data_IF_164820537366
#
_entry.id   IF_164820537366
#
_cell.length_a   1.000
_cell.length_b   1.000
_cell.length_c   1.000
_cell.angle_alpha   90.00
_cell.angle_beta   90.00
_cell.angle_gamma   90.00
#
_symmetry.space_group_name_H-M   'P 1'
#
loop_
_entity.id
_entity.type
_entity.pdbx_description
1 polymer ?
#
# COMPACT_ATOMS: atom_id res chain seq x y z
N UNK A 1 7.75 1.81 -8.65
CA UNK A 1 8.33 1.65 -7.19
C UNK A 1 9.74 0.30 -7.55
N UNK A 2 9.28 -0.51 -8.66
CA UNK A 2 10.63 -1.26 -9.16
C UNK A 2 12.03 -0.40 -8.95
N UNK A 3 12.26 0.45 -9.60
CA UNK A 3 13.05 1.33 -9.32
C UNK A 3 13.97 1.62 -8.73
N UNK A 4 13.11 1.81 -7.65
CA UNK A 4 13.59 2.20 -6.30
C UNK A 4 13.75 0.82 -5.61
N UNK A 5 13.62 -0.34 -5.62
CA UNK A 5 14.32 -1.84 -5.37
C UNK A 5 15.61 -2.19 -5.79
N UNK A 6 15.72 -1.84 -7.29
CA UNK A 6 16.81 -1.32 -8.03
C UNK A 6 17.98 -1.02 -6.89
N UNK A 7 17.95 0.60 -7.14
CA UNK A 7 18.33 1.67 -6.44
C UNK A 7 18.65 1.43 -5.02
N UNK A 8 17.81 0.98 -3.96
CA UNK A 8 18.44 0.98 -2.69
C UNK A 8 18.96 -0.55 -2.11
N UNK A 9 18.83 -1.43 -3.46
CA UNK A 9 19.80 -2.58 -2.72
C UNK A 9 18.96 -4.15 -2.51
N UNK A 10 17.65 -3.99 -3.45
CA UNK A 10 16.63 -5.00 -2.67
C UNK A 10 16.89 -6.16 -4.11
N UNK A 11 18.18 -6.47 -4.65
CA UNK A 11 18.34 -7.47 -5.99
C UNK A 11 17.37 -8.20 -6.14
N UNK A 12 17.14 -9.25 -4.96
CA UNK A 12 16.74 -10.39 -5.32
C UNK A 12 14.71 -9.99 -5.28
N UNK A 13 14.33 -9.20 -4.60
CA UNK A 13 13.26 -9.04 -4.83
C UNK A 13 12.74 -8.43 -6.06
N UNK A 14 13.62 -7.26 -6.79
CA UNK A 14 13.93 -6.33 -7.99
C UNK A 14 14.08 -7.34 -9.04
N UNK A 15 14.83 -8.70 -8.73
CA UNK A 15 15.04 -9.36 -10.27
C UNK A 15 13.87 -10.32 -9.98
N UNK A 16 13.24 -11.06 -9.40
CA UNK A 16 12.42 -12.05 -9.36
C UNK A 16 11.12 -11.26 -9.38
N UNK A 17 10.47 -9.77 -8.85
CA UNK A 17 9.34 -9.41 -9.47
C UNK A 17 9.70 -8.41 -10.98
N UNK A 18 10.54 -8.31 -11.34
CA UNK A 18 11.23 -7.76 -12.77
C UNK A 18 10.45 -9.55 -13.57
N UNK A 19 11.48 -10.43 -13.25
CA UNK A 19 11.03 -11.68 -14.04
C UNK A 19 9.39 -12.14 -14.17
N UNK A 20 8.97 -12.05 -13.11
CA UNK A 20 7.36 -11.82 -12.73
C UNK A 20 6.61 -10.96 -13.71
N UNK A 21 6.93 -9.75 -13.75
CA UNK A 21 6.08 -8.84 -14.75
C UNK A 21 6.41 -9.34 -15.75
N UNK A 22 7.50 -9.92 -16.52
CA UNK A 22 7.95 -10.28 -17.94
C UNK A 22 7.09 -11.24 -17.75
N UNK A 23 6.91 -12.26 -17.64
CA UNK A 23 6.36 -13.87 -17.40
C UNK A 23 4.77 -13.41 -17.31
N UNK A 24 4.09 -12.36 -16.99
CA UNK A 24 2.71 -12.13 -16.40
C UNK A 24 2.06 -11.20 -17.39
N UNK A 25 3.22 -10.43 -18.23
CA UNK A 25 2.65 -9.65 -19.64
C UNK A 25 3.22 -10.67 -20.73
N UNK A 26 3.78 -11.64 -20.28
CA UNK A 26 3.62 -12.60 -21.40
C UNK A 26 2.57 -13.21 -21.38
N UNK A 27 2.25 -13.81 -20.66
CA UNK A 27 0.62 -14.49 -20.14
C UNK A 27 -0.33 -14.36 -20.70
N UNK A 28 -0.88 -12.63 -20.29
CA UNK A 28 -1.74 -12.21 -20.26
C UNK A 28 -2.30 -11.71 -21.61
N UNK A 29 -3.33 -12.46 -22.07
CA UNK A 29 -4.29 -11.88 -22.98
C UNK A 29 -4.43 -10.75 -23.10
N UNK A 30 -4.59 -10.26 -24.52
CA UNK A 30 -5.18 -8.75 -24.94
C UNK A 30 -6.62 -8.51 -24.29
N UNK A 31 -7.05 -9.33 -23.50
CA UNK A 31 -8.65 -8.55 -23.30
C UNK A 31 -8.31 -9.09 -21.46
N UNK A 32 -7.26 -9.73 -20.84
CA UNK A 32 -6.81 -9.33 -19.40
C UNK A 32 -6.31 -8.58 -19.27
N UNK A 33 -5.54 -8.31 -20.13
CA UNK A 33 -4.70 -6.66 -20.18
C UNK A 33 -5.96 -5.97 -20.03
N UNK A 34 -6.57 -5.69 -20.86
CA UNK A 34 -7.48 -4.52 -21.16
C UNK A 34 -8.63 -4.64 -19.55
N UNK A 35 -9.18 -5.78 -19.07
CA UNK A 35 -9.88 -5.62 -17.65
C UNK A 35 -9.08 -5.01 -16.73
N UNK A 36 -7.84 -5.54 -16.73
CA UNK A 36 -7.08 -5.25 -15.64
C UNK A 36 -6.61 -3.67 -15.50
N UNK A 37 -6.32 -2.74 -16.74
CA UNK A 37 -6.38 -1.28 -17.05
C UNK A 37 -7.98 -0.36 -16.74
N UNK A 38 -8.64 -1.53 -16.61
CA UNK A 38 -10.21 -0.69 -17.07
C UNK A 38 -10.56 -1.14 -15.39
N UNK A 39 -9.74 -1.65 -14.44
CA UNK A 39 -9.93 -1.51 -12.71
C UNK A 39 -10.62 -2.91 -12.31
N UNK A 40 -10.86 -3.75 -13.16
CA UNK A 40 -11.64 -5.35 -13.11
C UNK A 40 -10.73 -5.90 -12.14
N UNK A 41 -9.63 -5.58 -11.49
CA UNK A 41 -9.15 -6.55 -10.86
C UNK A 41 -9.77 -5.92 -9.09
N UNK A 42 -10.39 -5.61 -8.99
CA UNK A 42 -10.62 -4.42 -7.93
C UNK A 42 -12.10 -4.52 -7.44
N UNK A 43 -12.46 -5.14 -6.25
CA UNK A 43 -13.86 -5.61 -5.51
C UNK A 43 -13.94 -4.33 -4.77
N UNK A 44 -15.22 -3.91 -4.33
CA UNK A 44 -16.02 -3.01 -3.48
C UNK A 44 -16.57 -3.59 -2.51
N UNK A 45 -16.54 -3.23 -0.90
CA UNK A 45 -17.81 -4.13 -0.28
C UNK A 45 -19.36 -2.80 -0.44
N UNK A 46 -18.80 -1.45 -0.97
CA UNK A 46 -19.62 -0.70 -1.24
C UNK A 46 -19.83 0.30 -2.08
N UNK A 47 -20.76 0.80 -2.77
CA UNK A 47 -20.64 2.07 -3.72
C UNK A 47 -19.84 2.89 -3.80
N UNK A 48 -18.96 3.48 -4.32
CA UNK A 48 -17.93 4.37 -4.28
C UNK A 48 -16.79 4.52 -5.21
N UNK A 49 -16.23 5.51 -5.04
CA UNK A 49 -14.74 6.14 -6.04
C UNK A 49 -13.63 5.16 -5.41
N UNK A 50 -13.60 5.53 -4.13
CA UNK A 50 -12.34 5.35 -3.52
C UNK A 50 -12.23 4.35 -2.43
N UNK A 51 -12.92 3.31 -2.62
CA UNK A 51 -13.08 2.44 -1.50
C UNK A 51 -12.52 1.31 -2.47
N UNK A 52 -12.20 1.05 -3.75
CA UNK A 52 -11.79 -0.68 -4.20
C UNK A 52 -10.35 -1.11 -3.07
N UNK A 53 -10.86 -2.37 -3.55
CA UNK A 53 -9.57 -3.05 -2.92
C UNK A 53 -9.24 -4.47 -3.66
N UNK A 54 -7.95 -4.58 -3.68
CA UNK A 54 -7.64 -6.04 -4.55
C UNK A 54 -9.04 -7.44 -4.30
N UNK A 55 -8.74 -8.08 -4.87
CA UNK A 55 -9.99 -8.84 -5.01
C UNK A 55 -8.80 -9.93 -3.39
N UNK A 56 -7.75 -10.33 -3.42
CA UNK A 56 -7.52 -11.64 -2.83
C UNK A 56 -7.62 -10.51 -1.36
N UNK A 57 -7.32 -9.37 -1.30
CA UNK A 57 -7.76 -8.57 0.47
C UNK A 57 -8.86 -8.69 0.34
N UNK A 58 -9.96 -8.47 -0.16
CA UNK A 58 -11.62 -8.13 -0.45
C UNK A 58 -12.15 -9.47 0.07
N UNK A 59 -10.96 -11.06 -0.23
CA UNK A 59 -11.73 -12.35 0.22
C UNK A 59 -10.78 -12.18 1.79
N UNK A 60 -10.06 -11.31 2.14
CA UNK A 60 -9.16 -11.81 3.27
C UNK A 60 -10.31 -10.89 4.61
N UNK A 61 -11.02 -9.62 3.78
CA UNK A 61 -11.35 -8.94 4.40
C UNK A 61 -13.25 -9.43 5.24
N UNK A 62 -13.31 -9.94 4.01
CA UNK A 62 -14.86 -10.28 4.12
C UNK A 62 -14.77 -12.23 4.18
N UNK A 63 -14.48 -12.74 3.70
CA UNK A 63 -14.83 -14.47 3.95
C UNK A 63 -13.85 -15.03 4.80
N UNK A 64 -12.62 -14.80 4.87
CA UNK A 64 -11.17 -15.19 5.72
C UNK A 64 -11.56 -14.51 7.13
N UNK A 65 -11.83 -13.16 7.21
CA UNK A 65 -12.21 -12.17 8.42
C UNK A 65 -13.43 -12.82 9.45
N UNK A 66 -14.59 -12.96 8.27
CA UNK A 66 -15.79 -13.55 9.23
C UNK A 66 -15.57 -14.94 9.53
N UNK A 67 -14.69 -15.89 8.28
CA UNK A 67 -14.73 -17.76 9.06
C UNK A 67 -13.60 -17.30 10.32
N UNK A 68 -12.81 -16.50 10.54
CA UNK A 68 -12.01 -16.47 11.75
C UNK A 68 -12.45 -15.61 12.89
N UNK A 69 -13.59 -14.66 12.67
CA UNK A 69 -13.54 -14.33 13.79
C UNK A 69 -14.33 -14.57 15.17
N UNK A 70 -14.89 -14.05 16.50
CA UNK A 70 -15.35 -14.46 17.32
C UNK A 70 -16.15 -15.26 16.88
N UNK A 71 -16.59 -16.69 17.15
CA UNK A 71 -17.53 -17.47 16.86
C UNK A 71 -17.19 -18.07 15.44
N UNK A 72 -16.42 -17.73 14.70
CA UNK A 72 -16.01 -18.53 13.69
C UNK A 72 -14.87 -20.02 13.92
N UNK A 73 -13.94 -20.68 12.95
CA UNK A 73 -13.21 -21.68 12.93
C UNK A 73 -11.68 -21.10 13.62
N UNK A 74 -11.07 -21.37 14.91
CA UNK A 74 -10.04 -21.12 15.33
C UNK A 74 -10.36 -22.10 16.57
N UNK A 75 -8.69 -22.48 16.18
CA UNK A 75 -8.24 -23.47 16.97
C UNK A 75 -8.83 -24.72 17.03
N UNK A 76 -9.85 -25.13 17.99
CA UNK A 76 -9.81 -26.34 18.36
C UNK A 76 -11.02 -27.14 17.61
N UNK A 77 -11.96 -26.24 17.28
CA UNK A 77 -13.28 -26.23 16.44
C UNK A 77 -12.78 -26.82 14.53
N UNK A 78 -11.76 -27.30 14.22
CA UNK A 78 -11.19 -28.08 13.11
C UNK A 78 -11.78 -29.72 12.99
N UNK A 79 -12.90 -30.36 13.77
CA UNK A 79 -12.53 -31.64 13.61
C UNK A 79 -13.91 -31.61 12.37
N UNK A 80 -13.73 -32.67 11.42
CA UNK A 80 -14.90 -32.25 10.20
C UNK A 80 -16.11 -31.96 10.92
N UNK A 81 -16.87 -32.61 11.22
CA UNK A 81 -18.38 -32.47 11.82
C UNK A 81 -18.62 -30.87 12.14
N UNK A 82 -17.75 -30.18 12.95
CA UNK A 82 -17.50 -29.00 13.62
C UNK A 82 -17.66 -27.75 12.04
N UNK A 83 -16.30 -28.40 11.28
CA UNK A 83 -16.31 -27.55 10.10
C UNK A 83 -17.21 -27.88 9.01
N UNK A 84 -17.95 -28.99 8.83
CA UNK A 84 -19.24 -29.02 8.16
C UNK A 84 -20.30 -27.99 8.85
N UNK A 85 -20.94 -28.66 10.09
CA UNK A 85 -21.53 -28.03 10.71
C UNK A 85 -21.41 -26.12 10.64
N UNK A 86 -20.49 -25.80 10.69
CA UNK A 86 -19.91 -24.24 10.20
C UNK A 86 -20.41 -24.19 9.16
N UNK A 87 -19.69 -24.36 8.09
CA UNK A 87 -20.01 -24.05 6.62
C UNK A 87 -21.18 -24.12 5.85
N UNK A 88 -21.98 -24.89 6.40
CA UNK A 88 -23.59 -25.67 6.51
C UNK A 88 -24.27 -24.27 7.11
N UNK A 89 -24.01 -23.65 7.92
CA UNK A 89 -24.34 -22.62 8.96
C UNK A 89 -24.47 -21.50 8.94
N UNK A 90 -23.12 -21.27 8.25
CA UNK A 90 -22.32 -19.58 8.17
C UNK A 90 -23.58 -18.52 7.48
N UNK A 91 -23.46 -19.16 6.12
CA UNK A 91 -24.54 -18.49 5.40
C UNK A 91 -25.47 -18.05 5.89
N UNK A 92 -26.49 -19.02 6.61
CA UNK A 92 -27.47 -18.29 7.30
C UNK A 92 -27.46 -17.43 8.28
N UNK A 93 -26.26 -17.38 9.13
CA UNK A 93 -26.23 -16.89 10.25
C UNK A 93 -25.55 -15.59 10.03
N UNK A 94 -24.88 -15.13 8.90
CA UNK A 94 -24.24 -14.12 8.15
C UNK A 94 -25.47 -13.31 7.43
N UNK A 95 -26.18 -14.12 6.76
CA UNK A 95 -27.78 -13.17 6.17
C UNK A 95 -28.93 -12.87 7.72
N UNK A 96 -28.81 -13.40 8.78
CA UNK A 96 -29.05 -13.31 9.94
C UNK A 96 -29.31 -11.90 10.04
N UNK A 97 -27.33 -11.55 10.33
CA UNK A 97 -26.87 -10.75 10.84
C UNK A 97 -27.07 -9.23 9.83
N UNK A 98 -26.64 -9.67 8.48
CA UNK A 98 -26.82 -8.31 7.47
C UNK A 98 -28.91 -8.43 7.87
N UNK A 99 -29.78 -8.90 8.05
CA UNK A 99 -31.02 -8.66 8.06
C UNK A 99 -31.03 -8.22 9.66
N UNK A 100 -30.17 -8.36 10.18
CA UNK A 100 -30.67 -7.19 11.46
C UNK A 100 -29.81 -5.92 11.84
N UNK A 101 -28.53 -6.18 10.88
CA UNK A 101 -28.43 -4.46 10.76
C UNK A 101 -28.91 -3.74 9.56
N UNK A 102 -29.41 -4.30 8.62
CA UNK A 102 -30.04 -3.29 7.96
C UNK A 102 -31.61 -3.13 9.08
N UNK A 103 -32.37 -3.83 9.62
CA UNK A 103 -33.74 -3.30 10.88
C UNK A 103 -32.96 -2.31 11.59
N UNK A 104 -31.60 -2.11 12.14
CA UNK A 104 -31.68 -1.53 13.15
C UNK A 104 -30.50 -0.24 12.70
N UNK A 105 -30.55 0.10 11.18
CA UNK A 105 -30.06 1.00 10.42
C UNK A 105 -30.70 2.32 9.88
N UNK A 106 -32.55 2.00 10.40
CA UNK A 106 -32.72 3.19 10.99
C UNK A 106 -32.67 3.96 12.10
N UNK A 107 -31.56 5.35 12.52
CA UNK A 107 -31.87 6.29 13.52
C UNK A 107 -30.90 6.79 12.97
N UNK A 108 -29.55 7.13 12.43
CA UNK A 108 -27.98 7.88 12.47
C UNK A 108 -28.52 8.86 11.29
N UNK A 109 -29.60 8.83 10.84
CA UNK A 109 -29.73 9.90 9.65
C UNK A 109 -29.92 10.95 9.66
N UNK A 110 -30.06 11.63 10.68
CA UNK A 110 -30.45 12.93 11.58
C UNK A 110 -29.21 13.87 11.98
N UNK A 111 -28.47 13.85 12.15
CA UNK A 111 -27.12 14.06 11.75
C UNK A 111 -26.55 14.63 11.19
N UNK A 112 -26.65 16.17 11.26
CA UNK A 112 -27.06 17.00 9.95
C UNK A 112 -25.71 16.94 9.10
N UNK A 113 -25.84 17.51 7.74
CA UNK A 113 -25.48 17.60 6.46
C UNK A 113 -23.47 18.17 6.94
N UNK A 114 -23.02 17.98 8.23
CA UNK A 114 -22.15 18.22 8.81
C UNK A 114 -21.29 16.64 8.84
N UNK A 115 -20.09 16.68 7.70
CA UNK A 115 -19.07 15.42 7.80
C UNK A 115 -18.37 15.71 9.40
N UNK A 116 -18.42 14.61 10.42
CA UNK A 116 -17.58 14.69 11.24
C UNK A 116 -16.24 15.67 11.68
N UNK A 117 -15.55 15.61 10.44
CA UNK A 117 -14.24 16.29 10.19
C UNK A 117 -14.78 18.09 10.63
N UNK A 118 -15.57 18.43 10.00
CA UNK A 118 -16.40 20.19 9.81
C UNK A 118 -17.17 20.47 11.16
N UNK A 119 -16.69 19.96 12.45
CA UNK A 119 -17.09 20.18 13.20
C UNK A 119 -15.98 20.93 14.18
N UNK A 120 -16.77 21.93 15.16
CA UNK A 120 -16.30 23.32 15.52
C UNK A 120 -14.55 22.78 16.38
N UNK A 121 -14.71 21.36 17.13
CA UNK A 121 -14.01 21.26 18.23
C UNK A 121 -12.47 20.50 17.12
N UNK A 122 -12.80 19.71 16.05
CA UNK A 122 -12.10 19.49 14.99
C UNK A 122 -11.41 20.51 14.44
N UNK A 123 -11.86 21.61 13.38
CA UNK A 123 -11.21 22.49 13.64
C UNK A 123 -10.41 23.03 14.37
N UNK A 124 -10.76 23.15 15.73
CA UNK A 124 -10.32 23.69 16.79
C UNK A 124 -8.50 22.99 17.09
N UNK A 125 -9.08 21.74 17.03
CA UNK A 125 -7.59 20.51 17.30
C UNK A 125 -6.35 20.64 15.95
N UNK A 126 -7.52 20.61 14.94
CA UNK A 126 -6.21 20.52 13.36
C UNK A 126 -5.97 22.30 13.58
N UNK A 127 -6.09 23.69 14.25
CA UNK A 127 -5.52 24.88 14.56
C UNK A 127 -4.49 24.06 15.51
N UNK A 128 -5.17 24.01 16.45
CA UNK A 128 -3.48 23.46 17.36
C UNK A 128 -2.54 22.52 17.16
N UNK A 129 -2.74 21.79 16.15
CA UNK A 129 -1.66 20.88 15.62
C UNK A 129 -1.06 21.76 14.27
N UNK A 130 -1.67 21.98 13.45
CA UNK A 130 -0.91 23.36 13.08
C UNK A 130 -0.03 24.32 13.14
N UNK A 131 -0.49 24.80 14.77
CA UNK A 131 0.21 25.64 15.06
C UNK A 131 1.20 25.40 15.86
N UNK A 132 1.70 23.71 16.28
CA UNK A 132 2.37 22.62 16.63
C UNK A 132 3.61 22.55 15.55
N UNK A 133 3.06 22.38 14.56
CA UNK A 133 3.90 21.96 13.17
C UNK A 133 4.33 23.17 13.00
N UNK A 134 3.66 24.47 13.20
CA UNK A 134 4.58 25.27 12.95
C UNK A 134 5.80 25.79 13.55
N UNK A 135 5.80 25.86 14.68
CA UNK A 135 6.43 25.96 16.05
C UNK A 135 8.04 24.93 15.59
N UNK A 136 7.23 23.67 15.31
CA UNK A 136 8.46 22.43 15.36
C UNK A 136 9.29 22.66 13.84
N UNK A 137 8.37 22.93 12.29
CA UNK A 137 8.99 22.97 11.66
C UNK A 137 10.01 24.49 11.40
N UNK A 138 9.83 25.53 12.49
CA UNK A 138 10.28 26.58 12.70
C UNK A 138 12.11 25.75 13.53
N UNK A 139 11.78 25.49 14.08
CA UNK A 139 13.41 25.08 14.42
C UNK A 139 14.26 24.29 13.75
N UNK A 140 14.01 24.38 12.29
CA UNK A 140 14.72 23.60 11.51
C UNK A 140 15.06 24.14 10.17
N UNK A 141 15.97 24.00 9.51
CA UNK A 141 16.17 24.23 7.87
C UNK A 141 15.45 24.33 7.36
N UNK A 142 14.79 25.94 6.86
CA UNK A 142 14.07 26.04 5.99
C UNK A 142 14.64 24.97 4.65
N UNK A 143 14.05 23.83 3.94
CA UNK A 143 14.56 22.79 2.60
C UNK A 143 14.24 24.45 1.17
N UNK A 144 13.47 24.75 1.50
CA UNK A 144 12.61 25.78 0.31
C UNK A 144 14.14 27.04 0.25
N UNK A 145 14.82 27.19 1.27
CA UNK A 145 15.42 28.46 0.85
C UNK A 145 16.76 28.07 1.30
N UNK A 146 16.97 26.92 0.95
CA UNK A 146 18.80 26.19 0.93
C UNK A 146 18.78 26.51 -0.60
N UNK A 147 19.49 26.73 -1.44
CA UNK A 147 19.85 27.29 -2.83
C UNK A 147 21.32 25.89 -3.03
N UNK A 148 21.09 24.87 -2.43
CA UNK A 148 22.19 23.94 -2.30
C UNK A 148 21.89 23.54 -3.23
N UNK A 149 23.07 22.79 -4.26
CA UNK A 149 22.48 21.92 -5.47
C UNK A 149 22.51 20.84 -5.18
N UNK A 150 22.70 19.93 -3.89
CA UNK A 150 23.07 18.75 -3.68
C UNK A 150 22.05 18.63 -2.64
N UNK A 151 22.13 17.37 -2.11
CA UNK A 151 21.30 16.74 -0.80
C UNK A 151 21.60 17.42 0.38
N UNK A 152 20.95 18.01 1.18
CA UNK A 152 20.69 18.59 2.09
C UNK A 152 19.85 17.97 3.45
N UNK A 153 20.38 17.75 4.61
CA UNK A 153 19.59 17.19 5.75
C UNK A 153 18.63 18.32 5.93
N UNK A 154 17.16 17.84 5.85
CA UNK A 154 16.42 18.89 6.72
C UNK A 154 16.05 19.56 7.79
N UNK A 155 16.50 18.79 9.17
CA UNK A 155 16.80 18.63 10.35
C UNK A 155 17.81 19.75 10.66
N UNK A 156 19.39 19.53 10.47
CA UNK A 156 20.39 20.40 10.79
C UNK A 156 21.16 21.32 9.44
N UNK A 157 20.78 21.06 8.39
CA UNK A 157 21.04 21.94 6.78
C UNK A 157 22.62 21.33 6.48
N UNK A 158 22.75 20.37 6.86
CA UNK A 158 24.22 19.80 6.66
C UNK A 158 24.23 19.34 5.09
N UNK A 159 24.76 19.92 3.84
CA UNK A 159 24.84 19.45 2.91
C UNK A 159 25.83 18.05 2.94
N UNK A 160 25.10 17.11 2.08
CA UNK A 160 25.62 15.48 1.46
C UNK A 160 26.86 16.20 0.64
N UNK A 161 28.26 15.28 0.75
CA UNK A 161 29.10 15.16 -0.53
C UNK A 161 28.82 15.18 -1.74
N UNK A 162 29.73 15.43 -2.49
CA UNK A 162 29.40 15.26 -4.24
C UNK A 162 28.66 13.91 -4.66
N UNK A 163 29.35 12.74 -3.73
CA UNK A 163 29.87 11.59 -3.87
C UNK A 163 28.48 10.68 -3.42
N UNK A 164 27.43 11.16 -2.89
CA UNK A 164 25.86 11.13 -2.65
C UNK A 164 24.98 11.56 -3.30
N UNK A 165 24.65 10.17 -4.84
CA UNK A 165 23.60 10.47 -5.59
C UNK A 165 22.24 9.80 -5.34
N UNK A 166 21.52 10.10 -3.96
CA UNK A 166 20.30 9.56 -3.70
C UNK A 166 19.26 10.01 -4.31
N UNK A 167 19.15 11.70 -4.67
CA UNK A 167 18.41 11.99 -5.53
C UNK A 167 18.57 11.49 -7.09
N UNK A 168 19.60 10.90 -7.56
CA UNK A 168 19.19 9.92 -8.50
C UNK A 168 18.90 8.87 -8.85
N UNK A 169 18.35 8.19 -7.42
CA UNK A 169 17.54 7.26 -6.85
C UNK A 169 17.20 6.22 -8.32
N UNK A 170 15.98 7.27 -8.78
CA UNK A 170 15.23 6.69 -9.79
C UNK A 170 15.55 6.34 -10.91
N UNK A 171 16.77 7.23 -11.62
CA UNK A 171 17.67 7.38 -12.69
C UNK A 171 18.36 5.68 -13.25
N UNK A 172 19.25 5.87 -11.63
CA UNK A 172 20.04 4.56 -11.25
C UNK A 172 19.10 3.77 -11.90
N UNK A 173 17.87 3.53 -10.91
CA UNK A 173 17.28 2.34 -10.34
C UNK A 173 16.80 1.70 -11.85
N UNK A 174 16.24 2.49 -13.01
CA UNK A 174 15.73 1.94 -13.99
C UNK A 174 16.63 1.68 -15.18
N UNK A 175 17.95 2.14 -14.87
CA UNK A 175 19.56 1.65 -15.77
C UNK A 175 19.75 0.43 -15.31
N UNK A 176 19.37 0.28 -13.98
CA UNK A 176 19.50 -1.17 -13.35
C UNK A 176 18.81 -2.33 -13.84
N UNK A 177 17.35 -1.79 -14.20
CA UNK A 177 16.41 -2.64 -14.42
C UNK A 177 16.63 -3.32 -16.00
N UNK A 178 16.94 -1.99 -16.70
CA UNK A 178 17.31 -2.20 -17.93
C UNK A 178 18.37 -3.11 -18.45
N UNK A 179 19.52 -2.90 -17.69
CA UNK A 179 21.34 -3.93 -17.80
C UNK A 179 20.84 -5.44 -17.40
N UNK A 180 19.17 -5.55 -16.45
CA UNK A 180 19.08 -6.69 -15.88
C UNK A 180 18.64 -7.39 -17.19
N UNK A 181 17.00 -6.89 -17.30
CA UNK A 181 16.72 -6.94 -18.42
C UNK A 181 17.52 -7.51 -19.93
N UNK A 182 18.26 -6.66 -20.43
CA UNK A 182 19.65 -7.10 -21.33
C UNK A 182 20.24 -8.11 -21.19
N UNK A 183 20.40 -8.43 -19.95
CA UNK A 183 20.80 -9.71 -19.56
C UNK A 183 20.34 -11.39 -19.35
N UNK A 184 19.19 -11.09 -19.34
CA UNK A 184 18.23 -12.22 -19.35
C UNK A 184 18.34 -13.25 -20.52
N UNK A 185 18.22 -14.61 -20.42
CA UNK A 185 18.08 -15.36 -19.60
C UNK A 185 19.09 -15.52 -18.47
N UNK A 186 20.74 -15.27 -19.06
CA UNK A 186 22.12 -15.52 -18.54
C UNK A 186 22.29 -14.74 -17.43
N UNK A 187 22.03 -13.74 -17.31
CA UNK A 187 22.37 -12.57 -15.79
C UNK A 187 21.58 -12.76 -15.07
N UNK A 188 20.76 -14.04 -14.85
CA UNK A 188 19.51 -13.97 -13.75
C UNK A 188 20.36 -13.91 -12.26
N UNK A 189 21.25 -14.82 -12.17
CA UNK A 189 22.17 -15.33 -11.17
C UNK A 189 23.22 -14.43 -11.13
N UNK A 190 23.51 -13.50 -11.82
CA UNK A 190 24.44 -12.73 -12.05
C UNK A 190 24.68 -11.52 -10.59
N UNK A 191 26.38 -11.23 -10.34
CA UNK A 191 25.93 -10.68 -9.27
C UNK A 191 25.63 -8.93 -9.01
N UNK A 192 24.79 -8.49 -8.42
CA UNK A 192 24.64 -6.88 -8.44
C UNK A 192 24.71 -6.32 -7.69
N UNK A 193 25.70 -5.02 -7.81
CA UNK A 193 26.49 -4.38 -6.81
C UNK A 193 25.41 -2.69 -6.96
N UNK A 194 25.96 -2.27 -5.98
CA UNK A 194 25.02 -1.12 -5.61
C UNK A 194 25.62 0.21 -5.83
N UNK A 195 24.92 0.97 -6.94
CA UNK A 195 25.42 2.05 -7.33
C UNK A 195 24.79 2.95 -6.40
N UNK A 196 24.30 3.30 -5.70
CA UNK A 196 23.61 4.32 -4.75
C UNK A 196 24.33 4.60 -3.93
N UNK A 197 25.26 5.77 -3.33
CA UNK A 197 26.18 6.13 -2.60
C UNK A 197 25.07 7.03 -1.47
N UNK A 198 25.15 6.56 -0.16
CA UNK A 198 24.51 7.26 0.71
C UNK A 198 25.75 8.15 1.40
N UNK A 199 24.86 8.87 2.43
CA UNK A 199 25.88 9.94 3.04
C UNK A 199 26.16 8.98 3.88
N UNK A 200 27.18 8.55 4.45
CA UNK A 200 27.67 7.92 5.50
C UNK A 200 27.70 8.82 6.85
N UNK A 201 27.04 8.66 8.09
CA UNK A 201 27.19 8.74 9.12
C UNK A 201 28.18 8.79 10.03
#
# INVERSE_FOLDING_TARGET
MLCYFWAAGHWQYAKYITWHLIEIESLLNEEAKRMFLMGDHVCRHKDGTWNGVFGDQFGEQTYIRYGKAKGGLVGLTLSQDQVAGWVLSQHICNLLSLQMDEMFEDNEKLAGDHHKEEGTKRKRLDGDDRDKLRKELGKYTNPLKCNANHVVNIVNGSVASEKVNVDEAVKIGRRMASEFEDSLPEGFHATVHKQVTLCRS
#
